data_IF_726335510797
#
_entry.id   IF_726335510797
#
_cell.length_a   1.000
_cell.length_b   1.000
_cell.length_c   1.000
_cell.angle_alpha   90.00
_cell.angle_beta   90.00
_cell.angle_gamma   90.00
#
_symmetry.space_group_name_H-M   'P 1'
#
loop_
_entity.id
_entity.type
_entity.pdbx_description
1 polymer ?
#
# COMPACT_ATOMS: atom_id res chain seq x y z
N UNK A 1 -14.91 -1.29 -23.05
CA UNK A 1 -13.56 -1.51 -22.34
C UNK A 1 -13.68 -0.49 -21.16
N UNK A 2 -14.02 -1.46 -20.30
CA UNK A 2 -14.38 -0.57 -18.56
C UNK A 2 -12.69 -0.85 -18.24
N UNK A 3 -12.10 0.12 -17.57
CA UNK A 3 -10.95 -0.37 -16.99
C UNK A 3 -11.23 -0.35 -15.83
N UNK A 4 -11.03 -1.51 -14.60
CA UNK A 4 -10.97 -2.13 -13.91
C UNK A 4 -10.58 -1.28 -12.63
N UNK A 5 -10.33 0.14 -12.69
CA UNK A 5 -9.72 1.04 -11.92
C UNK A 5 -9.64 0.51 -10.54
N UNK A 6 -9.03 -0.14 -10.08
CA UNK A 6 -8.83 -0.44 -8.24
C UNK A 6 -8.85 1.17 -7.61
N UNK A 7 -8.40 1.88 -8.38
CA UNK A 7 -8.96 3.57 -7.42
C UNK A 7 -10.54 3.64 -8.19
N UNK A 8 -11.23 4.20 -7.02
CA UNK A 8 -12.59 4.66 -7.19
C UNK A 8 -12.65 6.59 -7.55
N UNK A 9 -13.10 7.03 -8.61
CA UNK A 9 -13.19 8.26 -8.91
C UNK A 9 -13.49 9.49 -7.29
N UNK A 10 -13.55 8.67 -6.18
CA UNK A 10 -13.63 9.66 -4.92
C UNK A 10 -12.06 9.53 -4.66
N UNK A 11 -11.32 8.50 -4.62
CA UNK A 11 -9.92 8.20 -4.14
C UNK A 11 -8.73 9.08 -5.29
N UNK A 12 -9.73 9.21 -6.47
CA UNK A 12 -8.40 10.13 -7.65
C UNK A 12 -9.12 11.63 -7.23
N UNK A 13 -10.12 11.75 -6.56
CA UNK A 13 -10.44 13.01 -6.54
C UNK A 13 -9.84 13.72 -5.14
N UNK A 14 -9.66 12.90 -3.87
CA UNK A 14 -9.15 13.13 -2.68
C UNK A 14 -7.66 12.68 -3.49
N UNK A 15 -6.67 12.33 -3.94
CA UNK A 15 -5.42 12.60 -4.25
C UNK A 15 -5.09 13.92 -5.05
N UNK A 16 -5.76 14.04 -6.02
CA UNK A 16 -5.55 15.65 -6.51
C UNK A 16 -6.07 16.55 -5.90
N UNK A 17 -6.68 16.83 -4.37
CA UNK A 17 -6.92 17.87 -3.50
C UNK A 17 -5.59 18.00 -2.97
N UNK A 18 -5.16 16.25 -2.14
CA UNK A 18 -4.05 16.56 -1.65
C UNK A 18 -2.80 16.95 -1.93
N UNK A 19 -2.60 17.01 -3.31
CA UNK A 19 -1.48 17.29 -4.13
C UNK A 19 -1.59 18.51 -4.30
N UNK A 20 -2.56 19.67 -4.88
CA UNK A 20 -3.20 21.11 -5.02
C UNK A 20 -2.25 21.46 -3.72
N UNK A 21 -2.96 20.98 -2.35
CA UNK A 21 -2.50 21.33 -1.25
C UNK A 21 -1.20 21.17 -0.23
N UNK A 22 -0.51 20.46 -1.52
CA UNK A 22 0.30 19.98 -1.04
C UNK A 22 0.97 19.23 0.19
N UNK A 23 -0.30 18.32 0.33
CA UNK A 23 -0.25 17.79 1.88
C UNK A 23 0.72 16.11 1.31
N UNK A 24 1.31 15.60 2.60
CA UNK A 24 2.07 14.56 2.27
C UNK A 24 0.63 13.20 2.35
N UNK A 25 1.19 12.17 1.02
CA UNK A 25 -0.04 11.16 1.31
C UNK A 25 0.72 10.34 1.48
N UNK A 26 0.17 9.21 2.23
CA UNK A 26 0.00 7.74 2.64
C UNK A 26 -1.11 7.06 2.26
N UNK A 27 -0.85 6.23 2.13
CA UNK A 27 -1.68 5.03 1.23
C UNK A 27 -2.04 3.62 2.49
N UNK A 28 -3.40 3.37 2.40
CA UNK A 28 -4.04 2.59 3.24
C UNK A 28 -4.43 1.50 2.25
N UNK A 29 -3.95 0.05 1.85
CA UNK A 29 -4.91 -1.04 0.94
C UNK A 29 -5.43 -1.61 2.02
N UNK A 30 -6.74 -1.20 2.14
CA UNK A 30 -7.75 -2.27 2.97
C UNK A 30 -8.58 -3.50 2.45
N UNK A 31 -9.00 -4.13 2.99
CA UNK A 31 -9.74 -5.48 2.50
C UNK A 31 -8.73 -6.51 2.18
N UNK A 32 -7.24 -6.54 2.18
CA UNK A 32 -6.57 -7.27 2.01
C UNK A 32 -6.77 -9.11 2.27
N UNK A 33 -7.16 -9.30 2.88
CA UNK A 33 -7.93 -10.46 3.59
C UNK A 33 -9.04 -11.33 2.29
N UNK A 34 -9.63 -10.62 1.20
CA UNK A 34 -10.44 -10.96 0.53
C UNK A 34 -9.58 -11.56 -1.32
N UNK A 35 -8.18 -11.38 -0.89
CA UNK A 35 -6.93 -11.39 -1.74
C UNK A 35 -6.60 -13.06 -1.89
N UNK A 36 -6.85 -13.37 -0.30
CA UNK A 36 -7.00 -14.89 0.13
C UNK A 36 -8.09 -15.33 0.36
N UNK A 37 -8.84 -14.71 0.53
CA UNK A 37 -9.93 -16.08 1.43
C UNK A 37 -11.03 -15.60 0.44
N UNK A 38 -11.57 -14.92 -0.48
CA UNK A 38 -12.07 -14.79 -1.66
C UNK A 38 -11.68 -14.93 -2.60
N UNK A 39 -10.41 -14.20 -3.06
CA UNK A 39 -9.84 -14.68 -4.42
C UNK A 39 -9.13 -15.69 -4.37
N UNK A 40 -8.64 -16.24 -3.01
CA UNK A 40 -7.74 -17.69 -3.17
C UNK A 40 -6.58 -17.12 -4.15
N UNK A 41 -5.94 -16.31 -4.19
CA UNK A 41 -5.24 -16.40 -5.23
C UNK A 41 -3.93 -16.62 -4.58
N UNK A 42 -2.50 -17.22 -5.28
CA UNK A 42 -1.48 -17.62 -4.89
C UNK A 42 -0.39 -16.07 -4.05
N UNK A 43 0.35 -16.60 -2.91
CA UNK A 43 0.89 -15.31 -2.70
C UNK A 43 1.28 -14.43 -3.50
N UNK A 44 2.22 -14.88 -4.61
CA UNK A 44 3.14 -14.31 -6.35
C UNK A 44 1.94 -13.05 -6.64
N UNK A 45 0.45 -14.24 -6.91
CA UNK A 45 -0.17 -13.20 -7.27
C UNK A 45 -0.88 -12.23 -7.01
N UNK A 46 -1.32 -12.57 -5.32
CA UNK A 46 -1.66 -11.41 -4.48
C UNK A 46 -0.74 -10.23 -4.53
N UNK A 47 0.63 -10.43 -4.03
CA UNK A 47 2.08 -9.69 -4.74
C UNK A 47 1.52 -8.90 -5.48
N UNK A 48 1.28 -9.37 -6.87
CA UNK A 48 1.34 -8.61 -8.59
C UNK A 48 0.17 -7.53 -8.09
N UNK A 49 -1.15 -7.97 -7.52
CA UNK A 49 -2.00 -7.20 -7.49
C UNK A 49 -1.90 -6.26 -6.45
N UNK A 50 -1.78 -6.02 -5.54
CA UNK A 50 -1.00 -5.23 -4.68
C UNK A 50 0.14 -4.17 -5.30
N UNK A 51 0.73 -5.01 -6.03
CA UNK A 51 1.84 -3.83 -6.80
C UNK A 51 0.90 -2.90 -8.05
N UNK A 52 0.13 -3.55 -8.67
CA UNK A 52 -0.48 -2.76 -9.12
C UNK A 52 -1.45 -1.71 -8.48
N UNK A 53 -2.42 -1.90 -7.53
CA UNK A 53 -2.81 -1.04 -6.72
C UNK A 53 -1.86 0.13 -6.79
N UNK A 54 -0.84 0.22 -6.18
CA UNK A 54 0.37 0.97 -5.70
C UNK A 54 0.76 1.65 -7.15
N UNK A 55 0.78 1.22 -8.17
CA UNK A 55 1.21 1.89 -9.67
C UNK A 55 -0.20 2.62 -10.09
N UNK A 56 -0.84 2.30 -10.02
CA UNK A 56 -2.39 3.00 -9.99
C UNK A 56 -2.34 4.28 -9.53
N UNK A 57 -2.00 4.65 -8.03
CA UNK A 57 -1.90 4.94 -7.29
C UNK A 57 -1.00 5.82 -7.56
N UNK A 58 0.32 5.57 -8.11
CA UNK A 58 1.15 6.62 -8.32
C UNK A 58 1.11 7.18 -9.41
N UNK A 59 0.59 6.50 -10.70
CA UNK A 59 0.15 7.37 -12.04
C UNK A 59 -0.92 8.75 -11.59
N UNK A 60 -1.50 8.11 -10.90
CA UNK A 60 -2.08 9.38 -10.53
C UNK A 60 -1.64 10.83 -10.08
N UNK A 61 -0.51 10.25 -9.08
CA UNK A 61 0.09 11.41 -7.94
C UNK A 61 0.88 11.91 -9.19
N UNK A 62 1.62 11.33 -10.13
CA UNK A 62 2.32 11.83 -10.98
C UNK A 62 1.49 12.88 -12.37
N UNK A 63 0.51 12.06 -12.35
CA UNK A 63 -0.81 12.76 -13.14
C UNK A 63 -1.14 14.42 -12.84
N UNK A 64 -1.12 14.60 -11.64
CA UNK A 64 -1.71 15.87 -10.73
C UNK A 64 -0.56 16.66 -10.26
N UNK A 65 0.88 15.90 -10.19
CA UNK A 65 2.03 16.81 -9.22
C UNK A 65 2.95 17.44 -10.33
N UNK A 66 3.05 18.40 -10.69
CA UNK A 66 3.91 19.11 -10.71
C UNK A 66 5.58 18.54 -10.62
N UNK A 67 5.87 18.08 -9.48
CA UNK A 67 7.09 18.04 -9.22
C UNK A 67 6.47 15.94 -8.53
N UNK A 68 6.82 15.54 -9.69
CA UNK A 68 6.79 14.32 -9.99
C UNK A 68 7.77 12.80 -8.96
N UNK A 69 8.88 13.79 -8.48
CA UNK A 69 10.25 13.23 -7.58
C UNK A 69 9.16 13.18 -5.99
N UNK A 70 8.65 13.97 -5.74
CA UNK A 70 8.04 14.16 -4.33
C UNK A 70 6.81 13.56 -4.03
N UNK A 71 6.05 13.24 -4.80
CA UNK A 71 4.85 12.75 -4.48
C UNK A 71 4.48 11.23 -4.94
N UNK A 72 6.02 10.60 -4.55
CA UNK A 72 6.03 9.12 -4.60
C UNK A 72 5.61 7.88 -3.34
N UNK A 73 4.50 6.55 -3.77
CA UNK A 73 3.85 6.10 -2.74
C UNK A 73 4.60 4.87 -2.69
N UNK A 74 5.55 3.85 -2.02
CA UNK A 74 6.28 2.84 -2.07
C UNK A 74 6.16 2.62 -0.73
N UNK A 75 5.90 1.06 -0.39
CA UNK A 75 5.84 0.49 0.99
C UNK A 75 7.71 0.50 1.30
N UNK A 76 8.31 0.71 0.67
CA UNK A 76 10.12 0.80 0.94
C UNK A 76 10.48 2.54 1.49
N UNK A 77 9.36 3.20 1.01
CA UNK A 77 9.44 4.68 1.32
C UNK A 77 8.14 5.09 2.68
N UNK A 78 8.01 3.66 3.53
CA UNK A 78 7.00 3.84 4.83
C UNK A 78 5.70 4.70 4.87
N UNK A 79 5.61 4.81 3.28
CA UNK A 79 4.11 5.63 3.26
C UNK A 79 2.92 4.89 2.91
N UNK A 80 3.20 3.32 2.84
CA UNK A 80 2.08 2.06 2.91
C UNK A 80 1.50 1.30 3.57
N UNK A 81 0.75 1.12 4.06
CA UNK A 81 0.05 0.59 4.74
C UNK A 81 -0.63 -0.73 4.40
N UNK A 82 -1.00 -1.59 4.76
CA UNK A 82 -1.54 -3.03 4.53
C UNK A 82 -2.58 -3.40 5.53
N UNK A 83 -3.67 -3.72 5.13
CA UNK A 83 -5.10 -3.56 6.15
C UNK A 83 -5.68 -4.46 5.76
N UNK A 84 -6.89 -5.44 6.89
CA UNK A 84 -8.31 -6.11 7.08
C UNK A 84 -8.70 -5.34 8.09
N UNK A 85 -9.68 -4.65 7.70
CA UNK A 85 -10.43 -3.99 8.83
C UNK A 85 -11.43 -5.01 9.76
N UNK A 86 -12.16 -5.83 8.97
CA UNK A 86 -12.01 -7.07 9.14
C UNK A 86 -11.32 -8.02 9.75
N UNK A 87 -10.25 -8.50 10.00
CA UNK A 87 -9.72 -9.68 11.03
C UNK A 87 -8.37 -8.56 12.06
N UNK A 88 -8.68 -7.19 11.95
CA UNK A 88 -7.88 -6.09 13.01
C UNK A 88 -6.37 -6.56 12.37
N UNK A 89 -6.02 -6.69 11.11
CA UNK A 89 -4.73 -6.44 10.61
C UNK A 89 -4.13 -4.83 9.86
N UNK A 90 -3.52 -4.77 10.42
CA UNK A 90 -3.00 -3.55 9.61
C UNK A 90 -1.70 -3.70 10.25
N UNK A 91 -0.65 -3.13 8.98
CA UNK A 91 0.90 -3.22 9.19
C UNK A 91 1.72 -2.47 8.33
N UNK A 92 2.73 -1.80 8.06
CA UNK A 92 3.79 -1.41 7.08
C UNK A 92 5.04 -2.19 7.20
N UNK A 93 5.56 -2.56 6.52
CA UNK A 93 7.32 -3.34 5.93
C UNK A 93 7.76 -3.50 7.37
N UNK A 94 8.00 -1.96 7.89
CA UNK A 94 8.56 -1.91 9.13
C UNK A 94 7.80 -2.75 10.15
N UNK A 95 6.96 -2.22 10.06
CA UNK A 95 6.25 -3.03 11.50
C UNK A 95 6.16 -4.52 11.61
N UNK A 96 6.28 -5.25 10.75
CA UNK A 96 6.09 -6.51 10.37
C UNK A 96 7.22 -6.76 10.52
N UNK A 97 8.68 -6.05 9.84
CA UNK A 97 10.06 -6.08 10.25
C UNK A 97 10.33 -6.33 11.55
N UNK A 98 10.09 -5.60 12.49
CA UNK A 98 10.06 -5.40 13.73
C UNK A 98 9.05 -6.42 14.44
N UNK A 99 8.29 -6.60 14.18
CA UNK A 99 7.58 -8.46 14.64
C UNK A 99 8.25 -9.27 14.33
N UNK A 100 9.07 -9.59 12.98
CA UNK A 100 9.92 -10.96 13.19
C UNK A 100 11.32 -10.60 13.93
N UNK A 101 11.62 -9.20 13.91
CA UNK A 101 12.70 -8.94 15.04
C UNK A 101 12.66 -8.93 16.08
N UNK A 102 11.17 -8.91 17.05
CA UNK A 102 10.96 -9.24 18.13
C UNK A 102 11.25 -10.67 18.32
N UNK A 103 10.39 -11.20 17.65
CA UNK A 103 10.08 -13.18 17.43
C UNK A 103 11.49 -13.85 16.83
N UNK A 104 12.22 -13.11 16.16
CA UNK A 104 13.53 -14.12 16.15
C UNK A 104 14.81 -13.89 16.48
N UNK A 105 15.03 -12.19 16.44
CA UNK A 105 15.85 -11.74 17.20
C UNK A 105 16.95 -11.78 18.30
N UNK A 106 16.08 -12.53 19.05
CA UNK A 106 16.70 -12.75 20.35
C UNK A 106 17.35 -14.44 20.21
N UNK A 107 17.51 -15.14 19.03
CA UNK A 107 18.05 -16.28 19.12
C UNK A 107 19.35 -16.07 17.94
N UNK A 108 19.35 -14.29 17.71
CA UNK A 108 20.62 -14.16 16.71
C UNK A 108 21.85 -14.03 17.97
N UNK A 109 21.72 -12.92 18.30
CA UNK A 109 22.74 -12.06 19.83
C UNK A 109 23.09 -13.67 20.73
N UNK A 110 22.36 -14.89 20.67
CA UNK A 110 23.20 -16.08 21.28
C UNK A 110 23.95 -16.92 20.68
N UNK A 111 24.58 -16.95 19.09
CA UNK A 111 25.55 -17.44 19.10
C UNK A 111 26.88 -16.51 18.79
#
# INVERSE_FOLDING_TARGET
MGVHNYVMLQTERAIRHAVQERLPVTVCINKIDRLILELKLPPTDAYYKLRFVLDQVNGLLQTFSDDAESAQVSPLLHNVIFASSRYNICFSLESFANLYADHYGQYFIVY
#
